data_IF_846870072655
#
_entry.id   IF_846870072655
#
_cell.length_a   1.000
_cell.length_b   1.000
_cell.length_c   1.000
_cell.angle_alpha   90.00
_cell.angle_beta   90.00
_cell.angle_gamma   90.00
#
_symmetry.space_group_name_H-M   'P 1'
#
loop_
_entity.id
_entity.type
_entity.pdbx_description
1 polymer ?
#
# COMPACT_ATOMS: atom_id res chain seq x y z
N UNK A 1 39.87 -6.41 -51.74
CA UNK A 1 39.74 -6.40 -50.07
C UNK A 1 38.99 -7.36 -49.90
N UNK A 2 39.86 -8.33 -48.88
CA UNK A 2 39.30 -9.70 -47.91
C UNK A 2 38.18 -9.62 -47.55
N UNK A 3 37.70 -10.86 -47.28
CA UNK A 3 36.59 -12.21 -46.72
C UNK A 3 36.77 -11.62 -45.01
N UNK A 4 35.56 -11.95 -44.46
CA UNK A 4 35.19 -13.04 -44.34
C UNK A 4 33.95 -13.41 -44.15
N UNK A 5 33.34 -14.79 -44.29
CA UNK A 5 32.03 -15.56 -43.56
C UNK A 5 32.10 -15.73 -42.29
N UNK A 6 30.81 -15.78 -42.10
CA UNK A 6 30.20 -16.05 -40.25
C UNK A 6 29.09 -16.32 -40.18
N UNK A 7 28.13 -17.70 -40.51
CA UNK A 7 27.88 -18.43 -39.62
C UNK A 7 27.07 -18.64 -38.72
N UNK A 8 25.75 -19.02 -38.90
CA UNK A 8 24.35 -19.29 -38.12
C UNK A 8 24.66 -19.23 -36.78
N UNK A 9 23.95 -18.26 -36.22
CA UNK A 9 23.86 -18.57 -34.41
C UNK A 9 22.60 -19.14 -34.19
N UNK A 10 22.14 -19.79 -33.45
CA UNK A 10 20.75 -20.13 -32.70
C UNK A 10 20.04 -18.80 -32.83
N UNK A 11 18.47 -18.87 -33.30
CA UNK A 11 17.28 -17.85 -33.23
C UNK A 11 16.89 -17.90 -31.23
N UNK A 12 17.35 -16.81 -30.81
CA UNK A 12 16.53 -16.40 -29.37
C UNK A 12 16.12 -15.97 -29.93
N UNK A 13 14.30 -16.53 -28.82
CA UNK A 13 13.18 -16.48 -28.89
C UNK A 13 13.15 -15.17 -28.71
N UNK A 14 12.52 -14.27 -29.39
CA UNK A 14 12.18 -12.65 -29.26
C UNK A 14 11.50 -12.62 -28.14
N UNK A 15 11.40 -11.82 -26.98
CA UNK A 15 10.89 -11.18 -26.07
C UNK A 15 9.07 -10.61 -26.47
N UNK A 16 8.55 -11.84 -25.55
CA UNK A 16 7.32 -10.83 -26.10
C UNK A 16 7.07 -9.94 -24.78
N UNK A 17 7.96 -8.44 -25.41
CA UNK A 17 7.86 -7.46 -24.36
C UNK A 17 6.27 -7.10 -24.35
N UNK A 18 5.24 -7.04 -23.05
CA UNK A 18 3.62 -7.21 -23.59
C UNK A 18 3.26 -5.48 -23.67
N UNK A 19 2.65 -5.77 -24.69
CA UNK A 19 1.61 -4.75 -24.96
C UNK A 19 0.98 -4.81 -23.76
N UNK A 20 1.12 -4.09 -22.47
CA UNK A 20 0.24 -3.74 -21.31
C UNK A 20 -1.09 -3.21 -21.91
N UNK A 21 -1.86 -4.62 -21.39
CA UNK A 21 -3.54 -4.12 -21.65
C UNK A 21 -3.79 -3.15 -20.81
N UNK A 22 -4.25 -2.40 -20.90
CA UNK A 22 -4.32 -0.95 -19.94
C UNK A 22 -5.30 -1.38 -18.69
N UNK A 23 -4.64 -1.60 -17.83
CA UNK A 23 -5.65 -1.96 -16.41
C UNK A 23 -6.75 -0.99 -16.33
N UNK A 24 -7.89 -1.94 -16.08
CA UNK A 24 -9.07 -0.82 -15.99
C UNK A 24 -9.06 -0.11 -14.83
N UNK A 25 -9.33 1.34 -15.47
CA UNK A 25 -8.94 2.46 -14.20
C UNK A 25 -9.87 2.79 -13.13
N UNK A 26 -10.40 2.62 -11.88
CA UNK A 26 -11.00 3.41 -10.88
C UNK A 26 -11.16 4.61 -10.29
N UNK A 27 -11.77 5.44 -10.10
CA UNK A 27 -11.65 6.69 -9.30
C UNK A 27 -12.38 6.17 -8.17
N UNK A 28 -12.38 5.96 -6.95
CA UNK A 28 -12.64 5.88 -5.90
C UNK A 28 -12.83 7.49 -5.11
N UNK A 29 -13.65 7.82 -4.63
CA UNK A 29 -13.85 9.26 -4.19
C UNK A 29 -14.64 8.82 -2.48
N UNK A 30 -14.33 9.51 -1.51
CA UNK A 30 -14.58 10.17 0.26
C UNK A 30 -15.86 11.06 -0.48
N UNK A 31 -17.05 11.16 -0.02
CA UNK A 31 -18.21 11.86 -0.22
C UNK A 31 -18.29 12.61 1.04
N UNK A 32 -18.65 13.97 1.20
CA UNK A 32 -19.29 14.52 2.28
C UNK A 32 -20.35 15.71 1.83
N UNK A 33 -20.60 16.84 2.18
CA UNK A 33 -21.73 17.86 1.40
C UNK A 33 -21.03 18.59 -0.30
N UNK A 34 -20.21 17.90 -0.49
CA UNK A 34 -19.62 18.80 -1.77
C UNK A 34 -19.60 17.57 -2.78
N UNK A 35 -20.40 17.50 -3.41
CA UNK A 35 -20.96 16.62 -4.59
C UNK A 35 -19.60 17.02 -5.59
N UNK A 36 -19.28 18.34 -5.89
CA UNK A 36 -18.16 18.43 -7.16
C UNK A 36 -17.25 17.97 -7.27
N UNK A 37 -16.73 17.60 -5.57
CA UNK A 37 -15.49 16.84 -5.84
C UNK A 37 -15.11 15.70 -6.28
N UNK A 38 -16.33 14.79 -6.67
CA UNK A 38 -16.28 13.62 -7.71
C UNK A 38 -16.34 13.88 -9.27
N UNK A 39 -16.96 14.78 -9.51
CA UNK A 39 -16.89 15.44 -10.70
C UNK A 39 -15.76 15.98 -11.74
N UNK A 40 -15.62 16.84 -10.21
CA UNK A 40 -14.30 17.77 -11.06
C UNK A 40 -12.98 17.25 -10.76
N UNK A 41 -12.89 15.64 -9.71
CA UNK A 41 -11.57 14.88 -10.01
C UNK A 41 -11.76 14.01 -11.48
N UNK A 42 -13.13 13.70 -11.51
CA UNK A 42 -12.89 12.95 -12.97
C UNK A 42 -12.73 13.60 -14.19
N UNK A 43 -13.04 15.10 -14.05
CA UNK A 43 -12.72 15.73 -15.65
C UNK A 43 -11.20 15.89 -15.27
N UNK A 44 -10.69 16.06 -14.32
CA UNK A 44 -9.04 16.51 -14.02
C UNK A 44 -8.50 15.06 -14.28
N UNK A 45 -8.55 13.59 -13.90
CA UNK A 45 -8.05 12.32 -14.35
C UNK A 45 -8.32 11.90 -15.85
N UNK A 46 -9.45 12.82 -16.37
CA UNK A 46 -9.48 12.54 -18.00
C UNK A 46 -8.56 13.41 -18.70
N UNK A 47 -8.43 14.53 -18.14
CA UNK A 47 -7.67 16.06 -18.35
C UNK A 47 -5.46 15.20 -18.47
N UNK A 48 -5.07 14.62 -17.54
CA UNK A 48 -4.31 13.63 -17.21
C UNK A 48 -4.07 12.59 -18.03
N UNK A 49 -4.96 12.60 -18.83
CA UNK A 49 -5.14 11.19 -19.86
C UNK A 49 -4.95 10.17 -19.00
N UNK A 50 -5.85 9.47 -18.02
CA UNK A 50 -6.17 8.26 -17.12
C UNK A 50 -7.75 8.01 -18.04
N UNK A 51 -7.58 6.14 -17.82
CA UNK A 51 -8.97 6.08 -18.86
C UNK A 51 -9.48 5.51 -17.47
N UNK A 52 -10.47 6.10 -16.88
CA UNK A 52 -11.26 5.85 -15.80
C UNK A 52 -12.89 5.18 -16.31
N UNK A 53 -12.77 3.94 -16.03
CA UNK A 53 -14.19 3.47 -16.66
C UNK A 53 -15.32 3.12 -15.24
N UNK A 54 -14.46 3.36 -14.17
CA UNK A 54 -16.00 2.96 -13.08
C UNK A 54 -15.56 4.13 -12.15
N UNK A 55 -16.44 4.94 -11.17
CA UNK A 55 -16.97 5.49 -10.34
C UNK A 55 -17.44 4.54 -9.04
N UNK A 56 -16.71 4.67 -7.70
CA UNK A 56 -17.16 4.99 -6.32
C UNK A 56 -17.03 5.83 -5.55
N UNK A 57 -18.38 6.17 -5.25
CA UNK A 57 -18.30 7.08 -4.01
C UNK A 57 -18.64 6.59 -2.84
N UNK A 58 -17.38 6.82 -1.55
CA UNK A 58 -17.96 6.04 -0.37
C UNK A 58 -18.37 7.33 0.82
N UNK A 59 -19.36 7.00 1.20
CA UNK A 59 -19.99 7.84 2.18
C UNK A 59 -21.15 7.48 3.52
N UNK A 60 -20.98 8.59 4.50
CA UNK A 60 -21.75 8.38 5.35
C UNK A 60 -23.40 8.13 4.98
N UNK A 61 -24.22 6.96 5.98
CA UNK A 61 -25.79 7.35 5.56
C UNK A 61 -26.31 8.87 5.72
N UNK A 62 -27.33 9.05 5.00
CA UNK A 62 -27.31 10.34 4.65
C UNK A 62 -28.57 10.87 5.45
N UNK A 63 -28.27 10.87 6.72
CA UNK A 63 -29.60 11.37 7.58
C UNK A 63 -29.06 13.06 7.94
N UNK A 64 -28.20 13.27 7.24
CA UNK A 64 -28.04 14.71 7.10
C UNK A 64 -28.48 15.45 5.78
N UNK A 65 -29.34 16.05 5.82
CA UNK A 65 -29.62 16.75 4.24
C UNK A 65 -29.34 17.41 3.43
N UNK A 66 -27.29 16.91 3.36
CA UNK A 66 -26.75 18.02 2.71
C UNK A 66 -25.77 16.99 1.93
N UNK A 67 -25.96 16.01 2.83
CA UNK A 67 -24.94 14.60 2.27
C UNK A 67 -26.44 14.20 0.94
N UNK A 68 -27.36 13.88 1.86
CA UNK A 68 -28.29 13.06 0.70
C UNK A 68 -28.39 14.29 -0.83
N UNK A 69 -29.06 15.67 -0.73
CA UNK A 69 -28.69 16.37 -1.82
C UNK A 69 -27.19 15.95 -2.26
N UNK A 70 -26.29 15.69 -2.20
CA UNK A 70 -25.19 15.68 -2.66
C UNK A 70 -24.88 14.23 -3.33
N UNK A 71 -25.60 13.47 -2.82
CA UNK A 71 -25.93 11.92 -3.94
C UNK A 71 -26.58 12.06 -4.95
N UNK A 72 -28.02 12.62 -4.23
CA UNK A 72 -29.36 12.94 -5.50
C UNK A 72 -28.51 13.58 -6.50
N UNK A 73 -27.74 14.79 -6.58
CA UNK A 73 -27.31 15.91 -7.34
C UNK A 73 -26.18 14.48 -8.21
N UNK A 74 -25.65 14.07 -7.40
CA UNK A 74 -24.90 12.89 -8.42
C UNK A 74 -24.87 12.07 -8.73
N UNK A 75 -26.42 11.40 -8.63
CA UNK A 75 -26.90 10.26 -9.24
C UNK A 75 -27.89 11.10 -10.65
N UNK A 76 -28.10 12.17 -10.45
CA UNK A 76 -28.95 12.48 -11.41
C UNK A 76 -28.29 12.79 -12.75
N UNK A 77 -26.89 13.40 -12.04
CA UNK A 77 -26.03 14.03 -13.14
C UNK A 77 -25.44 12.40 -13.79
N UNK A 78 -25.03 11.88 -13.26
CA UNK A 78 -24.19 10.14 -13.86
C UNK A 78 -25.69 9.42 -14.76
N UNK A 79 -27.22 10.12 -14.55
CA UNK A 79 -27.75 9.48 -14.98
C UNK A 79 -28.38 10.12 -16.64
N UNK A 80 -28.04 11.80 -16.70
CA UNK A 80 -28.57 12.79 -17.53
C UNK A 80 -27.45 12.86 -18.17
N UNK A 81 -26.13 12.98 -17.62
CA UNK A 81 -25.34 13.89 -18.63
C UNK A 81 -24.78 13.05 -19.51
N UNK A 82 -24.73 13.81 -20.85
CA UNK A 82 -24.45 12.31 -21.73
C UNK A 82 -22.53 11.87 -21.46
N UNK A 83 -21.99 13.16 -21.25
CA UNK A 83 -20.62 12.68 -20.89
C UNK A 83 -20.32 11.56 -19.85
N UNK A 84 -21.06 12.03 -18.65
CA UNK A 84 -20.97 11.45 -16.95
C UNK A 84 -21.35 9.50 -17.68
N UNK A 85 -22.47 9.46 -18.41
CA UNK A 85 -22.89 8.23 -18.55
C UNK A 85 -22.35 7.33 -18.83
N UNK A 86 -21.37 7.45 -19.41
CA UNK A 86 -20.14 6.15 -19.82
C UNK A 86 -19.83 5.70 -18.80
N UNK A 87 -19.41 6.08 -17.43
CA UNK A 87 -18.69 5.24 -15.90
C UNK A 87 -19.62 4.83 -15.99
N UNK A 88 -19.34 3.68 -15.09
CA UNK A 88 -20.09 2.98 -14.51
C UNK A 88 -19.98 3.76 -12.90
N UNK A 89 -21.24 3.78 -12.62
CA UNK A 89 -21.47 4.47 -10.89
C UNK A 89 -21.90 3.40 -10.23
N UNK A 90 -21.18 3.47 -8.85
CA UNK A 90 -21.61 3.23 -7.20
C UNK A 90 -21.59 3.89 -6.33
N UNK A 91 -22.31 3.95 -5.02
CA UNK A 91 -21.94 4.21 -3.90
C UNK A 91 -21.40 2.68 -3.13
N UNK A 92 -20.77 2.89 -2.22
CA UNK A 92 -20.68 2.73 -0.72
C UNK A 92 -20.92 3.07 0.39
N UNK A 93 -22.07 2.56 0.86
CA UNK A 93 -21.99 3.18 1.92
C UNK A 93 -21.87 2.59 3.02
N UNK A 94 -20.96 3.37 4.52
CA UNK A 94 -20.27 3.42 5.32
C UNK A 94 -21.22 2.30 6.15
N UNK A 95 -20.57 1.08 6.75
CA UNK A 95 -21.28 0.27 7.33
C UNK A 95 -20.72 0.17 8.49
N UNK A 96 -21.69 0.30 9.82
CA UNK A 96 -20.93 -0.20 11.18
C UNK A 96 -21.54 -1.19 12.11
N UNK A 97 -21.27 -1.53 13.12
CA UNK A 97 -21.68 -3.07 13.60
C UNK A 97 -23.24 -2.87 13.63
N UNK A 98 -23.68 -1.84 14.12
CA UNK A 98 -25.26 -1.53 14.34
C UNK A 98 -26.09 -0.72 13.19
N UNK A 99 -25.51 -1.42 12.07
CA UNK A 99 -26.12 -1.29 10.78
C UNK A 99 -25.53 0.38 9.97
N UNK A 100 -26.02 1.36 8.88
CA UNK A 100 -25.29 2.52 8.76
C UNK A 100 -25.04 3.92 8.87
N UNK A 101 -23.44 3.98 9.25
CA UNK A 101 -22.91 5.09 10.07
C UNK A 101 -23.18 6.41 9.63
N UNK A 102 -24.33 7.22 10.22
CA UNK A 102 -24.75 8.58 10.07
C UNK A 102 -23.79 9.80 9.88
N UNK A 103 -22.74 9.49 11.11
CA UNK A 103 -21.45 10.65 11.19
C UNK A 103 -20.79 9.96 12.37
N UNK A 104 -19.69 10.17 12.09
CA UNK A 104 -17.96 9.39 12.51
C UNK A 104 -17.71 10.26 14.00
N UNK A 105 -18.14 10.09 15.26
CA UNK A 105 -18.56 10.38 16.15
C UNK A 105 -17.82 9.56 17.27
N UNK A 106 -17.79 8.36 17.12
CA UNK A 106 -16.89 7.47 18.23
C UNK A 106 -15.61 6.54 17.65
N UNK A 107 -15.04 5.84 18.09
CA UNK A 107 -13.99 5.76 18.02
C UNK A 107 -14.02 4.27 17.00
N UNK A 108 -15.26 3.64 17.56
CA UNK A 108 -15.58 2.22 16.94
C UNK A 108 -15.94 2.50 15.44
N UNK A 109 -16.73 3.95 14.98
CA UNK A 109 -17.43 3.99 14.01
C UNK A 109 -16.00 4.69 13.19
N UNK A 110 -15.30 5.22 13.59
CA UNK A 110 -13.86 5.64 13.04
C UNK A 110 -13.07 4.36 12.19
N UNK A 111 -13.31 3.20 12.89
CA UNK A 111 -12.47 1.76 12.81
C UNK A 111 -13.34 0.92 11.89
N UNK A 112 -14.87 1.26 11.52
CA UNK A 112 -15.41 1.17 10.74
C UNK A 112 -15.72 1.71 9.41
N UNK A 113 -15.14 3.16 9.08
CA UNK A 113 -14.11 3.86 8.01
C UNK A 113 -13.37 3.13 7.36
N UNK A 114 -12.19 2.71 8.57
CA UNK A 114 -11.26 2.18 7.70
C UNK A 114 -11.51 0.63 7.27
N UNK A 115 -12.32 -0.08 8.05
CA UNK A 115 -12.88 -1.30 7.40
C UNK A 115 -13.66 -1.06 5.78
N UNK A 116 -14.34 -0.27 5.87
CA UNK A 116 -15.25 -0.06 4.39
C UNK A 116 -14.25 0.39 3.52
N UNK A 117 -13.02 1.35 3.81
CA UNK A 117 -12.23 2.08 2.95
C UNK A 117 -11.36 0.69 2.22
N UNK A 118 -11.11 0.26 3.68
CA UNK A 118 -9.80 -1.12 3.10
C UNK A 118 -10.28 -2.26 2.08
N UNK A 119 -11.65 -2.55 2.51
CA UNK A 119 -12.45 -3.60 1.31
C UNK A 119 -12.93 -2.54 0.22
N UNK A 120 -12.91 -1.58 0.24
CA UNK A 120 -13.45 -1.06 -1.59
C UNK A 120 -12.24 -1.10 -2.35
N UNK A 121 -11.05 -1.09 -1.46
CA UNK A 121 -9.71 -0.59 -1.82
C UNK A 121 -9.23 -2.60 -2.18
N UNK A 122 -9.35 -2.94 -1.48
CA UNK A 122 -9.28 -4.63 -1.77
C UNK A 122 -9.50 -5.23 -3.03
N UNK A 123 -10.95 -5.34 -2.80
CA UNK A 123 -11.94 -5.83 -3.72
C UNK A 123 -11.28 -5.40 -5.41
N UNK A 124 -11.29 -4.31 -5.67
CA UNK A 124 -10.73 -3.15 -6.72
C UNK A 124 -8.89 -4.10 -6.87
N UNK A 125 -8.24 -3.73 -6.34
CA UNK A 125 -6.84 -4.05 -6.29
C UNK A 125 -7.30 -5.99 -6.36
N UNK A 126 -7.65 -6.68 -5.75
CA UNK A 126 -8.15 -8.09 -5.96
C UNK A 126 -8.86 -8.17 -7.83
N UNK A 127 -9.58 -7.50 -8.29
CA UNK A 127 -9.82 -7.75 -9.55
C UNK A 127 -8.68 -6.95 -10.72
N UNK A 128 -7.68 -6.24 -10.41
CA UNK A 128 -6.92 -6.12 -11.41
C UNK A 128 -6.94 -4.60 -12.01
N UNK A 129 -7.72 -3.78 -10.78
CA UNK A 129 -7.94 -2.43 -11.35
C UNK A 129 -6.33 -1.23 -10.86
N UNK A 130 -5.97 -0.48 -11.35
CA UNK A 130 -5.54 0.67 -11.53
C UNK A 130 -6.65 1.73 -10.70
N UNK A 131 -5.74 2.36 -9.37
CA UNK A 131 -7.11 2.98 -8.60
C UNK A 131 -6.44 4.08 -8.08
N UNK A 132 -7.72 5.28 -8.89
CA UNK A 132 -7.46 6.71 -8.46
C UNK A 132 -8.13 6.97 -7.04
N UNK A 133 -7.66 7.11 -5.90
CA UNK A 133 -8.61 7.25 -4.89
C UNK A 133 -8.25 8.95 -4.40
N UNK A 134 -9.38 9.63 -4.26
CA UNK A 134 -9.66 10.74 -3.72
C UNK A 134 -10.19 11.17 -2.71
N UNK A 135 -9.37 11.56 -1.64
CA UNK A 135 -10.25 11.94 0.18
C UNK A 135 -10.34 13.25 0.37
N UNK A 136 -10.51 13.72 -0.71
CA UNK A 136 -10.94 15.55 -0.50
C UNK A 136 -12.06 15.77 0.28
N UNK A 137 -13.12 14.72 0.11
CA UNK A 137 -14.44 14.68 0.37
C UNK A 137 -14.74 13.96 1.49
N UNK A 138 -15.68 14.67 2.51
CA UNK A 138 -16.35 13.80 3.68
C UNK A 138 -15.70 14.39 4.73
N UNK A 139 -15.83 13.53 5.78
CA UNK A 139 -15.44 14.00 7.23
C UNK A 139 -14.38 13.62 7.18
N UNK A 140 -13.40 14.25 8.19
CA UNK A 140 -11.66 13.67 8.42
C UNK A 140 -11.31 12.85 8.20
N UNK A 141 -12.15 12.19 9.56
CA UNK A 141 -11.64 10.54 9.72
C UNK A 141 -11.55 9.50 8.07
N UNK A 142 -12.20 10.20 7.33
CA UNK A 142 -12.71 9.26 5.98
C UNK A 142 -11.08 9.54 5.30
N UNK A 143 -10.57 10.48 5.42
CA UNK A 143 -9.31 11.03 4.51
C UNK A 143 -8.30 10.60 5.18
N UNK A 144 -7.81 10.13 6.54
CA UNK A 144 -6.95 10.05 7.34
C UNK A 144 -7.16 7.94 7.11
N UNK A 145 -8.40 7.20 7.13
CA UNK A 145 -8.32 6.06 7.12
C UNK A 145 -7.94 5.87 5.32
N UNK A 146 -8.38 6.40 4.40
CA UNK A 146 -8.30 6.58 2.97
C UNK A 146 -6.51 6.42 2.75
N UNK A 147 -5.79 7.55 3.30
CA UNK A 147 -4.23 7.80 3.25
C UNK A 147 -3.96 6.40 3.96
N UNK A 148 -4.49 5.87 5.30
CA UNK A 148 -3.83 4.29 5.87
C UNK A 148 -3.78 3.27 4.91
N UNK A 149 -5.25 3.41 4.29
CA UNK A 149 -5.48 2.56 3.22
C UNK A 149 -4.59 2.21 2.04
N UNK A 150 -4.18 3.07 1.66
CA UNK A 150 -3.39 3.43 0.42
C UNK A 150 -1.88 3.00 0.61
N UNK A 151 -1.57 3.42 1.90
CA UNK A 151 -0.48 3.28 2.22
C UNK A 151 0.07 1.50 2.74
N UNK A 152 -1.03 0.68 2.57
CA UNK A 152 -0.83 -0.69 3.30
C UNK A 152 -1.22 -1.47 1.72
N UNK A 153 -2.21 -0.72 0.62
CA UNK A 153 -2.25 -1.80 -0.71
C UNK A 153 -2.43 -0.91 -1.67
N UNK A 154 -2.02 0.31 -1.96
CA UNK A 154 -1.22 0.90 -3.41
C UNK A 154 0.19 0.04 -4.03
N UNK A 155 -0.07 0.12 -5.06
CA UNK A 155 1.61 -0.11 -5.72
C UNK A 155 1.93 0.49 -6.90
N UNK A 156 2.54 0.91 -7.44
CA UNK A 156 3.12 1.99 -7.87
C UNK A 156 2.45 2.58 -9.08
N UNK A 157 1.02 1.66 -9.46
CA UNK A 157 0.48 2.41 -10.87
C UNK A 157 -0.61 3.29 -9.90
N UNK A 158 -1.01 2.81 -8.77
CA UNK A 158 -2.59 3.24 -8.50
C UNK A 158 -1.80 5.77 -7.61
N UNK A 159 -3.13 5.74 -7.72
CA UNK A 159 -2.77 6.71 -7.15
C UNK A 159 -4.06 7.58 -6.16
N UNK A 160 -2.96 8.38 -4.73
CA UNK A 160 -3.63 8.95 -3.75
C UNK A 160 -3.51 10.05 -4.64
N UNK A 161 -5.43 11.02 -4.46
CA UNK A 161 -5.48 12.29 -4.41
C UNK A 161 -5.96 13.57 -3.64
N UNK A 162 -5.43 14.47 -3.86
CA UNK A 162 -6.45 15.75 -2.51
C UNK A 162 -6.69 16.12 -3.94
N UNK A 163 -8.33 16.74 -4.35
CA UNK A 163 -8.67 17.92 -5.01
C UNK A 163 -8.23 19.26 -4.52
N UNK A 164 -7.94 20.55 -5.22
CA UNK A 164 -7.71 21.59 -4.64
C UNK A 164 -8.39 22.04 -5.64
N UNK A 165 -9.31 23.63 -5.30
CA UNK A 165 -10.08 24.07 -6.07
C UNK A 165 -9.85 25.30 -5.05
N UNK A 166 -10.34 26.70 -5.98
CA UNK A 166 -10.61 27.63 -5.19
C UNK A 166 -12.31 27.82 -4.66
N UNK A 167 -12.01 28.96 -3.74
CA UNK A 167 -12.93 29.08 -2.72
C UNK A 167 -14.72 29.35 -3.79
N UNK A 168 -14.49 30.10 -4.95
CA UNK A 168 -15.61 30.35 -5.57
C UNK A 168 -16.46 28.93 -5.92
N UNK A 169 -15.54 28.01 -6.67
CA UNK A 169 -16.16 26.88 -6.78
C UNK A 169 -16.73 26.30 -5.77
N UNK A 170 -15.94 26.17 -5.00
CA UNK A 170 -16.30 25.08 -3.46
C UNK A 170 -17.88 26.17 -3.30
N UNK A 171 -17.93 26.98 -2.94
CA UNK A 171 -19.16 28.12 -2.36
C UNK A 171 -20.33 27.68 -3.39
N UNK A 172 -19.93 27.61 -4.81
CA UNK A 172 -20.81 27.60 -5.81
C UNK A 172 -21.57 26.49 -6.09
N UNK A 173 -20.91 25.34 -5.32
CA UNK A 173 -21.72 24.08 -5.23
C UNK A 173 -22.09 23.41 -7.07
N UNK A 174 -20.94 24.33 -8.09
CA UNK A 174 -21.44 23.72 -9.47
C UNK A 174 -20.89 21.87 -9.89
N UNK A 175 -21.13 21.48 -10.09
CA UNK A 175 -20.81 19.90 -10.66
C UNK A 175 -19.95 19.95 -11.49
N UNK A 176 -19.67 21.44 -12.39
CA UNK A 176 -18.75 21.48 -13.61
C UNK A 176 -18.35 22.86 -13.42
N UNK A 177 -17.10 22.71 -13.78
CA UNK A 177 -16.12 23.98 -13.42
C UNK A 177 -16.45 25.14 -14.83
N UNK A 178 -16.51 26.24 -14.56
CA UNK A 178 -16.48 27.38 -15.84
C UNK A 178 -15.27 27.76 -15.94
N UNK A 179 -14.85 28.23 -17.46
CA UNK A 179 -13.67 28.05 -18.15
C UNK A 179 -12.88 29.01 -17.14
N UNK A 180 -12.73 29.60 -16.39
CA UNK A 180 -12.05 30.57 -14.91
C UNK A 180 -11.97 29.98 -14.12
N UNK A 181 -12.82 28.64 -13.60
CA UNK A 181 -12.60 28.01 -12.27
C UNK A 181 -11.35 27.08 -12.19
N UNK A 182 -10.53 27.38 -11.06
CA UNK A 182 -9.01 26.92 -10.94
C UNK A 182 -9.08 25.82 -9.99
N UNK A 183 -8.82 24.44 -11.05
CA UNK A 183 -8.76 23.24 -9.64
C UNK A 183 -7.81 21.91 -10.18
N UNK A 184 -6.67 21.40 -8.92
CA UNK A 184 -6.03 20.25 -10.03
C UNK A 184 -6.28 19.24 -8.82
N UNK A 185 -6.10 18.18 -9.13
CA UNK A 185 -5.69 17.24 -8.64
C UNK A 185 -4.64 16.75 -7.75
N UNK A 186 -3.86 17.50 -6.75
CA UNK A 186 -2.69 16.63 -5.81
C UNK A 186 -2.50 15.99 -5.47
N UNK A 187 -1.17 15.24 -5.88
CA UNK A 187 -0.86 13.81 -5.83
C UNK A 187 -0.60 13.74 -3.81
N UNK A 188 -0.73 12.65 -3.53
CA UNK A 188 -0.58 12.46 -2.17
C UNK A 188 0.95 11.33 -2.35
N UNK A 189 1.62 11.48 -1.78
CA UNK A 189 2.66 10.56 -1.79
C UNK A 189 2.64 9.09 -1.01
N UNK A 190 2.50 7.81 -1.49
CA UNK A 190 2.41 6.80 -1.38
C UNK A 190 3.69 6.41 -0.70
N UNK A 191 4.16 5.93 0.32
CA UNK A 191 5.65 5.10 0.99
C UNK A 191 5.01 3.86 0.45
N UNK A 192 5.84 3.28 -0.81
CA UNK A 192 6.04 2.04 -1.55
C UNK A 192 7.51 1.36 -0.99
N UNK A 193 7.12 0.43 0.47
CA UNK A 193 7.82 -0.28 1.56
C UNK A 193 8.81 -1.64 1.05
N UNK A 194 8.23 -2.16 -0.48
CA UNK A 194 9.00 -2.83 -1.09
C UNK A 194 8.88 -2.43 -2.91
N UNK A 195 9.91 -3.19 -3.68
CA UNK A 195 9.88 -3.49 -5.11
C UNK A 195 8.84 -3.87 -5.34
N UNK A 196 8.04 -5.26 -4.61
CA UNK A 196 6.98 -5.88 -5.36
C UNK A 196 5.71 -5.24 -4.86
N UNK A 197 4.91 -5.35 -5.32
CA UNK A 197 3.52 -5.12 -5.35
C UNK A 197 2.57 -5.54 -3.85
N UNK A 198 1.80 -4.70 -2.91
CA UNK A 198 0.73 -5.49 -2.35
C UNK A 198 0.23 -6.48 -2.38
N UNK A 199 -0.05 -6.97 -3.29
CA UNK A 199 -0.72 -8.06 -4.07
C UNK A 199 0.23 -9.26 -4.22
N UNK A 200 1.64 -9.55 -4.21
CA UNK A 200 2.49 -10.00 -4.32
C UNK A 200 2.91 -10.37 -3.36
N UNK A 201 2.63 -9.27 -1.95
CA UNK A 201 3.41 -9.44 -0.99
C UNK A 201 2.31 -10.26 0.16
N UNK A 202 1.34 -10.85 -0.40
CA UNK A 202 0.18 -10.97 0.13
C UNK A 202 -1.00 -9.89 1.05
N UNK A 203 -0.65 -8.94 0.94
CA UNK A 203 -1.47 -7.70 1.96
C UNK A 203 -2.74 -7.36 1.86
N UNK A 204 -3.24 -7.53 0.26
CA UNK A 204 -4.24 -7.65 -0.31
C UNK A 204 -5.65 -8.83 -0.17
N UNK A 205 -4.56 -10.42 0.49
CA UNK A 205 -5.13 -11.31 1.37
C UNK A 205 -5.68 -11.04 2.18
N UNK A 206 -5.06 -10.40 3.47
CA UNK A 206 -5.60 -10.08 4.42
C UNK A 206 -6.81 -9.61 4.66
N UNK A 207 -7.96 -10.02 5.41
CA UNK A 207 -9.48 -9.90 4.95
C UNK A 207 -9.66 -8.83 5.66
N UNK A 208 -8.86 -8.44 6.56
CA UNK A 208 -8.88 -7.03 7.74
C UNK A 208 -7.72 -6.39 8.10
N UNK A 209 -8.04 -4.95 7.98
CA UNK A 209 -7.28 -3.58 7.49
C UNK A 209 -6.08 -4.11 9.00
N UNK A 210 -5.88 -4.78 9.92
CA UNK A 210 -5.69 -5.16 11.80
C UNK A 210 -5.13 -6.30 10.91
N UNK A 211 -5.39 -7.52 10.18
CA UNK A 211 -4.39 -8.22 9.93
C UNK A 211 -3.22 -8.06 8.83
N UNK A 212 -3.42 -6.63 7.73
CA UNK A 212 -3.01 -6.16 6.85
C UNK A 212 -1.44 -5.53 7.17
N UNK A 213 -1.89 -4.57 8.49
CA UNK A 213 -1.06 -4.27 9.05
C UNK A 213 0.08 -5.35 10.42
N UNK A 214 -0.23 -5.72 10.64
CA UNK A 214 0.37 -7.15 11.48
C UNK A 214 1.33 -8.01 10.24
N UNK A 215 0.73 -8.03 9.24
CA UNK A 215 1.63 -8.64 8.13
C UNK A 215 2.39 -7.83 7.65
N UNK A 216 2.23 -6.31 6.87
CA UNK A 216 3.21 -5.40 7.16
C UNK A 216 4.60 -5.26 7.83
N UNK A 217 4.06 -4.98 9.12
CA UNK A 217 4.78 -5.05 10.22
C UNK A 217 5.91 -5.90 10.43
N UNK A 218 5.84 -7.61 10.09
CA UNK A 218 6.46 -8.49 9.88
C UNK A 218 7.38 -8.33 8.73
N UNK A 219 6.88 -8.20 7.22
CA UNK A 219 7.53 -7.72 6.19
C UNK A 219 8.78 -6.94 6.55
N UNK A 220 8.32 -5.86 7.18
CA UNK A 220 9.27 -4.77 7.21
C UNK A 220 10.40 -5.07 8.52
N UNK A 221 9.86 -6.05 9.54
CA UNK A 221 10.78 -6.68 10.02
C UNK A 221 11.93 -7.64 9.28
N UNK A 222 11.48 -8.68 8.70
CA UNK A 222 12.05 -9.13 7.92
C UNK A 222 13.01 -8.54 6.89
N UNK A 223 12.35 -7.42 6.18
CA UNK A 223 13.47 -6.85 5.59
C UNK A 223 14.23 -6.18 6.19
N UNK A 224 14.49 -5.56 6.94
CA UNK A 224 15.38 -4.84 7.73
C UNK A 224 16.38 -6.25 8.46
N UNK A 225 15.81 -7.26 8.93
CA UNK A 225 17.05 -8.45 9.21
C UNK A 225 18.07 -9.13 8.17
N UNK A 226 17.21 -8.71 6.62
CA UNK A 226 17.79 -9.46 5.68
C UNK A 226 19.00 -8.59 5.49
N UNK A 227 18.75 -7.16 5.17
CA UNK A 227 20.02 -6.03 5.19
C UNK A 227 20.90 -6.61 6.19
N UNK A 228 20.37 -6.11 7.88
CA UNK A 228 21.49 -6.50 8.64
C UNK A 228 22.01 -7.69 8.46
N UNK A 229 22.13 -9.05 7.99
CA UNK A 229 22.48 -10.32 7.30
C UNK A 229 23.16 -10.44 6.06
N UNK A 230 22.31 -10.36 4.89
CA UNK A 230 23.55 -9.61 3.68
C UNK A 230 24.72 -8.56 3.69
N UNK A 231 24.14 -7.44 4.24
CA UNK A 231 24.61 -5.82 4.53
C UNK A 231 26.06 -5.84 5.14
N UNK A 232 25.94 -6.63 6.63
CA UNK A 232 26.40 -5.70 7.97
C UNK A 232 27.40 -7.68 8.21
N UNK A 233 27.04 -8.48 8.13
CA UNK A 233 27.29 -9.65 8.60
C UNK A 233 27.83 -10.66 7.20
N UNK A 234 29.66 -11.00 7.34
CA UNK A 234 30.15 -12.18 7.33
C UNK A 234 30.04 -12.78 6.49
N UNK A 235 30.07 -13.96 5.80
CA UNK A 235 29.20 -15.61 5.24
C UNK A 235 29.93 -15.67 6.68
N UNK A 236 30.97 -16.11 7.49
CA UNK A 236 30.85 -16.68 8.37
C UNK A 236 30.34 -15.93 9.85
N UNK A 237 29.92 -14.83 9.97
CA UNK A 237 29.02 -14.40 10.82
C UNK A 237 27.67 -14.79 10.91
N UNK A 238 27.31 -15.08 9.11
CA UNK A 238 26.17 -15.65 9.18
C UNK A 238 25.37 -16.77 9.22
N UNK A 239 26.59 -17.36 9.32
CA UNK A 239 26.54 -19.14 9.42
C UNK A 239 26.17 -18.80 11.21
N UNK A 240 27.45 -18.30 11.62
CA UNK A 240 26.83 -18.19 13.21
C UNK A 240 25.80 -17.68 13.49
N UNK A 241 25.36 -16.84 13.02
CA UNK A 241 24.12 -16.45 13.51
C UNK A 241 22.45 -16.80 13.17
N UNK A 242 22.66 -17.79 12.12
CA UNK A 242 21.40 -18.50 11.64
C UNK A 242 21.78 -19.85 12.74
N UNK A 243 22.84 -20.60 13.53
CA UNK A 243 22.69 -20.96 14.76
C UNK A 243 22.70 -21.01 15.95
N UNK A 244 22.83 -19.37 16.05
CA UNK A 244 22.08 -18.94 17.67
C UNK A 244 21.10 -18.54 17.34
N UNK A 245 20.30 -18.85 16.00
CA UNK A 245 18.78 -18.72 15.99
C UNK A 245 18.47 -20.04 16.04
N UNK A 246 19.07 -21.23 16.05
CA UNK A 246 18.51 -22.13 16.48
C UNK A 246 18.79 -22.46 18.24
N UNK A 247 19.59 -21.43 18.38
CA UNK A 247 19.39 -21.97 20.29
C UNK A 247 20.65 -22.64 20.79
N UNK A 248 21.62 -23.17 19.60
CA UNK A 248 22.50 -23.45 20.00
C UNK A 248 23.89 -22.52 20.68
N UNK A 249 24.45 -22.93 21.84
CA UNK A 249 25.02 -22.25 22.76
C UNK A 249 26.31 -22.16 21.77
N UNK A 250 27.67 -21.63 21.81
CA UNK A 250 28.87 -21.21 21.57
C UNK A 250 29.89 -22.56 21.11
N UNK A 251 29.33 -23.34 22.27
CA UNK A 251 30.28 -24.82 22.01
C UNK A 251 29.90 -25.97 21.19
N UNK A 252 28.57 -25.86 21.00
CA UNK A 252 27.22 -26.51 20.13
C UNK A 252 27.76 -26.06 18.61
N UNK A 253 28.12 -24.51 18.37
CA UNK A 253 28.57 -23.88 17.13
C UNK A 253 29.81 -24.21 16.58
N UNK A 254 30.71 -24.18 17.59
CA UNK A 254 32.49 -25.05 17.32
C UNK A 254 32.09 -26.30 17.08
N UNK A 255 31.29 -27.18 17.89
CA UNK A 255 31.34 -28.71 17.36
C UNK A 255 30.71 -28.71 16.22
N UNK A 256 29.67 -28.03 16.11
CA UNK A 256 28.94 -28.03 14.60
C UNK A 256 29.76 -27.52 13.01
N UNK A 257 30.44 -26.52 13.28
CA UNK A 257 31.76 -25.19 12.38
C UNK A 257 32.60 -26.55 12.58
N UNK A 258 33.36 -27.38 13.31
CA UNK A 258 34.89 -28.08 13.18
C UNK A 258 35.45 -26.39 13.61
N UNK A 259 35.76 -25.41 14.55
CA UNK A 259 36.56 -24.31 14.69
C UNK A 259 36.81 -24.39 16.34
N UNK A 260 37.50 -23.59 16.34
CA UNK A 260 38.07 -23.17 17.81
C UNK A 260 37.56 -22.35 18.89
N UNK A 261 36.69 -22.14 19.47
CA UNK A 261 35.49 -21.70 20.65
C UNK A 261 35.93 -19.97 20.76
N UNK A 262 37.04 -19.81 20.80
CA UNK A 262 37.28 -18.23 21.01
C UNK A 262 37.20 -17.90 19.50
N UNK A 263 37.13 -18.76 18.02
CA UNK A 263 36.66 -18.11 17.10
C UNK A 263 35.41 -17.35 16.89
N UNK A 264 33.65 -18.69 17.43
CA UNK A 264 33.11 -18.82 17.70
C UNK A 264 32.54 -17.44 18.75
N UNK A 265 33.27 -17.22 19.83
CA UNK A 265 32.81 -16.31 20.73
C UNK A 265 33.34 -14.92 20.47
N UNK A 266 34.29 -14.66 19.72
CA UNK A 266 34.82 -13.30 18.47
C UNK A 266 33.72 -12.96 17.63
N UNK A 267 33.08 -13.82 16.79
CA UNK A 267 32.29 -13.72 15.97
C UNK A 267 30.94 -13.48 16.66
N UNK A 268 30.50 -14.28 17.75
CA UNK A 268 29.46 -13.59 18.87
C UNK A 268 29.08 -12.79 19.05
N UNK A 269 30.32 -11.97 19.79
CA UNK A 269 30.26 -10.20 20.48
C UNK A 269 30.59 -9.53 18.64
N UNK A 270 31.37 -9.82 18.08
CA UNK A 270 31.37 -9.26 16.76
C UNK A 270 29.64 -8.74 16.14
N UNK A 271 28.98 -10.01 16.00
CA UNK A 271 27.29 -9.94 15.36
C UNK A 271 26.90 -8.74 16.46
N UNK A 272 26.54 -9.39 17.81
CA UNK A 272 25.92 -8.55 18.72
C UNK A 272 26.86 -6.89 18.89
N UNK A 273 27.88 -6.29 18.44
CA UNK A 273 28.43 -5.29 18.24
C UNK A 273 27.66 -4.75 17.09
N UNK A 274 27.93 -5.44 16.21
CA UNK A 274 27.02 -4.84 14.72
C UNK A 274 25.36 -4.76 14.85
N UNK A 275 24.78 -5.77 15.69
CA UNK A 275 23.55 -5.47 15.55
C UNK A 275 22.95 -4.24 16.55
N UNK A 276 23.61 -3.97 17.71
CA UNK A 276 23.83 -2.14 18.06
C UNK A 276 23.78 -1.50 17.38
N UNK A 277 25.25 -1.39 16.61
CA UNK A 277 25.25 -0.37 15.72
C UNK A 277 24.01 -0.27 14.77
N UNK A 278 23.69 -1.06 13.98
CA UNK A 278 22.73 -1.08 13.16
C UNK A 278 21.18 -0.86 13.34
N UNK A 279 20.56 -1.41 14.30
CA UNK A 279 19.48 -1.36 14.96
C UNK A 279 19.80 -0.07 15.94
N UNK A 280 20.88 0.94 16.15
CA UNK A 280 20.27 1.75 16.87
C UNK A 280 20.68 1.65 18.69
N UNK A 281 20.99 0.69 19.25
CA UNK A 281 20.87 0.48 20.45
C UNK A 281 22.48 1.09 21.09
N UNK A 282 22.22 0.92 22.44
CA UNK A 282 23.12 1.88 23.48
C UNK A 282 24.29 0.79 23.28
N UNK A 283 25.55 0.67 22.91
CA UNK A 283 26.67 -0.11 23.21
C UNK A 283 26.51 -0.93 24.43
N UNK A 284 26.09 -1.23 25.70
CA UNK A 284 26.01 -2.41 26.41
C UNK A 284 24.68 -2.47 26.63
N UNK A 285 23.50 -2.62 25.90
CA UNK A 285 22.39 -2.83 25.51
C UNK A 285 22.52 -4.60 25.74
N UNK A 286 21.60 -5.39 26.20
CA UNK A 286 21.60 -6.53 26.18
C UNK A 286 20.83 -6.95 25.37
N UNK A 287 21.42 -7.71 23.90
CA UNK A 287 20.74 -8.17 22.76
C UNK A 287 20.83 -9.39 22.33
N UNK A 288 21.58 -10.43 23.61
CA UNK A 288 21.41 -11.91 22.90
C UNK A 288 20.16 -12.21 22.93
N UNK A 289 19.59 -12.03 23.77
CA UNK A 289 17.78 -12.99 23.78
C UNK A 289 17.47 -12.29 22.39
N UNK A 290 17.49 -11.25 22.01
CA UNK A 290 16.63 -10.49 21.10
C UNK A 290 17.35 -10.99 19.43
N UNK A 291 18.93 -11.05 19.77
CA UNK A 291 19.11 -11.69 18.38
C UNK A 291 18.67 -13.11 18.13
N UNK A 292 18.72 -13.61 19.24
CA UNK A 292 18.53 -15.40 19.02
C UNK A 292 16.83 -15.02 18.68
N UNK A 293 15.95 -14.53 19.33
CA UNK A 293 14.42 -14.28 18.93
C UNK A 293 13.92 -13.71 18.25
N UNK A 294 14.99 -12.81 17.65
CA UNK A 294 14.30 -12.18 16.24
C UNK A 294 14.85 -13.09 14.95
N UNK A 295 16.09 -13.41 14.94
CA UNK A 295 16.54 -14.03 13.83
C UNK A 295 15.78 -15.41 13.77
N UNK A 296 15.49 -15.94 14.97
CA UNK A 296 14.69 -17.25 15.11
C UNK A 296 13.33 -16.82 14.28
N UNK A 297 12.52 -16.19 14.71
CA UNK A 297 11.18 -16.03 13.95
C UNK A 297 11.73 -15.69 12.24
N UNK A 298 12.80 -14.81 12.31
CA UNK A 298 13.06 -14.71 10.81
C UNK A 298 13.15 -15.76 9.26
N UNK A 299 14.25 -16.79 10.02
CA UNK A 299 14.59 -17.64 9.71
C UNK A 299 13.15 -19.20 9.59
N UNK A 300 12.62 -18.85 10.69
CA UNK A 300 11.33 -19.70 10.74
C UNK A 300 10.43 -19.49 9.64
N UNK A 301 9.98 -18.28 9.39
CA UNK A 301 9.65 -17.77 8.05
C UNK A 301 10.06 -18.00 7.04
N UNK A 302 11.35 -18.06 6.82
CA UNK A 302 11.64 -18.01 5.55
C UNK A 302 11.65 -19.57 4.53
N UNK A 303 12.25 -20.56 6.07
CA UNK A 303 11.72 -21.95 5.30
C UNK A 303 11.00 -22.59 5.08
N UNK A 304 9.69 -22.16 5.39
CA UNK A 304 8.46 -22.02 4.97
C UNK A 304 8.28 -21.83 3.41
N UNK A 305 9.06 -20.94 2.40
CA UNK A 305 8.84 -20.49 1.31
C UNK A 305 9.91 -20.73 0.63
N UNK A 306 10.58 -21.78 0.61
CA UNK A 306 11.74 -22.62 0.22
C UNK A 306 11.73 -24.07 -0.01
#
# INVERSE_FOLDING_TARGET
MTRPSAVGGPLLPYQCEGVEMNKPEVLIATLGTEAQVVTLSLLELERLGFDVGEVVIVHTAARADKIRESIERLDEVFQTNPRLRCYRYRRELLQGRQGPIADITTAEEAEEVFNTLYQVVRRYKLTGYRIHLNVAGGRKPMSIYGMVTAQILFDKDDRLWHLVSDEELVASRRLFPEPEDEYSLVPIPVIHWADRSPLEMGLAQAATPEEALREQEVLRRDMRYELFLRGELTPAEREVARLLAQGLSNEEITRWRGTRLNTVTKQVSAIYRKWRAFFGLPRDAPVRDAVVAELAGYFARRERWA
#
